data_IF_322687647075
#
_entry.id   IF_322687647075
#
_cell.length_a   1.000
_cell.length_b   1.000
_cell.length_c   1.000
_cell.angle_alpha   90.00
_cell.angle_beta   90.00
_cell.angle_gamma   90.00
#
_symmetry.space_group_name_H-M   'P 1'
#
loop_
_entity.id
_entity.type
_entity.pdbx_description
1 polymer ?
#
# COMPACT_ATOMS: atom_id res chain seq x y z
N UNK A 1 -17.90 8.03 22.39
CA UNK A 1 -17.62 7.74 21.16
C UNK A 1 -16.74 6.57 20.94
N UNK A 2 -17.23 5.33 21.02
CA UNK A 2 -16.46 4.29 21.17
C UNK A 2 -15.55 4.12 19.54
N UNK A 3 -14.24 4.12 19.52
CA UNK A 3 -13.56 3.80 18.33
C UNK A 3 -13.53 2.07 18.02
N UNK A 4 -14.17 1.94 16.67
CA UNK A 4 -14.57 0.53 16.46
C UNK A 4 -13.02 0.24 15.57
N UNK A 5 -12.44 -0.70 16.70
CA UNK A 5 -11.31 -0.88 16.15
C UNK A 5 -11.19 -2.18 15.54
N UNK A 6 -11.00 -1.53 13.34
CA UNK A 6 -11.13 -2.75 12.74
C UNK A 6 -9.73 -3.79 12.81
N UNK A 7 -9.84 -4.77 13.14
CA UNK A 7 -9.04 -6.27 13.89
C UNK A 7 -8.04 -6.53 12.00
N UNK A 8 -7.19 -5.78 11.46
CA UNK A 8 -6.27 -5.87 10.42
C UNK A 8 -5.67 -7.45 11.05
N UNK A 9 -5.43 -8.29 10.76
CA UNK A 9 -4.83 -9.25 10.82
C UNK A 9 -3.18 -9.22 10.22
N UNK A 10 -3.42 -8.45 9.48
CA UNK A 10 -1.38 -7.97 8.82
C UNK A 10 -1.01 -7.29 9.47
N UNK A 11 0.29 -7.64 9.52
CA UNK A 11 1.20 -6.13 10.11
C UNK A 11 2.18 -5.71 9.27
N UNK A 12 2.94 -4.64 9.70
CA UNK A 12 3.83 -3.80 8.80
C UNK A 12 5.10 -4.92 8.43
N UNK A 13 5.95 -5.04 7.35
CA UNK A 13 6.66 -5.89 7.22
C UNK A 13 6.41 -7.26 6.60
N UNK A 14 5.06 -7.45 6.74
CA UNK A 14 4.24 -8.83 6.06
C UNK A 14 4.49 -8.90 4.48
N UNK A 15 4.68 -10.16 4.13
CA UNK A 15 4.70 -10.02 2.59
C UNK A 15 3.58 -10.30 2.39
N UNK A 16 2.88 -10.18 0.96
CA UNK A 16 1.02 -10.19 0.74
C UNK A 16 0.97 -10.35 -0.58
N UNK A 17 0.02 -11.24 -1.59
CA UNK A 17 -0.46 -11.00 -2.65
C UNK A 17 -1.70 -10.45 -3.00
N UNK A 18 -1.23 -10.09 -3.79
CA UNK A 18 -3.14 -9.56 -4.41
C UNK A 18 -3.82 -10.49 -5.00
N UNK A 19 -5.14 -10.44 -4.48
CA UNK A 19 -6.02 -11.02 -4.82
C UNK A 19 -6.79 -10.69 -5.93
N UNK A 20 -7.01 -9.85 -6.24
CA UNK A 20 -8.53 -8.92 -6.65
C UNK A 20 -7.73 -7.51 -7.35
N UNK A 21 -7.79 -6.94 -8.41
CA UNK A 21 -8.02 -5.73 -9.00
C UNK A 21 -6.87 -5.41 -9.72
N UNK A 22 -6.06 -4.53 -10.19
CA UNK A 22 -5.29 -4.25 -11.54
C UNK A 22 -4.24 -4.90 -11.20
N UNK A 23 -3.51 -5.21 -10.18
CA UNK A 23 -2.52 -4.99 -10.07
C UNK A 23 -2.90 -6.88 -9.35
N UNK A 24 -3.67 -7.45 -10.15
CA UNK A 24 -3.45 -9.23 -9.59
C UNK A 24 -2.44 -9.43 -9.48
N UNK A 25 -2.28 -11.16 -8.66
CA UNK A 25 -0.75 -11.65 -8.47
C UNK A 25 0.13 -10.57 -8.13
N UNK A 26 0.29 -9.78 -7.78
CA UNK A 26 1.61 -9.16 -7.30
C UNK A 26 1.78 -9.32 -6.43
N UNK A 27 2.92 -9.79 -5.83
CA UNK A 27 3.16 -9.84 -4.34
C UNK A 27 4.30 -8.52 -3.91
N UNK A 28 4.38 -7.97 -2.84
CA UNK A 28 5.28 -7.15 -2.31
C UNK A 28 4.85 -7.29 -0.35
N UNK A 29 5.93 -6.17 -0.10
CA UNK A 29 5.97 -6.28 1.21
C UNK A 29 5.16 -5.06 2.16
N UNK A 30 4.51 -4.97 2.93
CA UNK A 30 3.63 -4.15 3.39
C UNK A 30 4.58 -2.85 4.14
N UNK A 31 4.44 -1.57 3.70
CA UNK A 31 5.10 -0.10 3.98
C UNK A 31 4.29 0.37 5.25
N UNK A 32 2.97 0.18 4.97
CA UNK A 32 2.33 0.99 6.12
C UNK A 32 0.78 0.61 5.95
N UNK A 33 0.22 0.98 7.14
CA UNK A 33 -1.20 0.17 7.51
C UNK A 33 -1.86 1.41 7.68
N UNK A 34 -3.10 1.53 7.10
CA UNK A 34 -4.12 2.95 7.86
C UNK A 34 -5.28 2.07 8.40
N UNK A 35 -5.57 2.04 9.71
CA UNK A 35 -6.19 1.12 10.26
C UNK A 35 -7.41 1.86 10.28
N UNK A 36 -7.71 2.86 10.08
CA UNK A 36 -9.15 3.59 10.09
C UNK A 36 -9.71 3.09 8.71
N UNK A 37 -9.31 3.43 7.47
CA UNK A 37 -9.36 3.00 6.56
C UNK A 37 -9.36 1.64 5.39
N UNK A 38 -8.76 0.69 7.19
CA UNK A 38 -8.77 -0.79 6.41
C UNK A 38 -8.24 -0.81 4.99
N UNK A 39 -7.25 0.03 4.87
CA UNK A 39 -6.06 -0.08 3.78
C UNK A 39 -4.50 0.21 4.19
N UNK A 40 -4.08 -0.18 3.28
CA UNK A 40 -2.48 -0.66 2.96
C UNK A 40 -1.98 -0.30 1.83
N UNK A 41 -0.49 0.30 2.46
CA UNK A 41 0.34 0.35 1.33
C UNK A 41 1.38 -0.96 1.04
N UNK A 42 1.02 -0.97 -0.08
CA UNK A 42 2.24 -2.16 -0.53
C UNK A 42 3.81 -1.53 -1.35
N UNK A 43 5.14 -1.69 -0.97
CA UNK A 43 6.32 -1.39 -2.02
C UNK A 43 6.07 -1.99 -3.28
N UNK A 44 6.57 -0.94 -4.06
CA UNK A 44 6.46 -1.47 -5.71
C UNK A 44 5.10 -1.33 -5.92
N UNK A 45 3.91 -1.34 -5.53
CA UNK A 45 2.64 -1.44 -5.99
C UNK A 45 1.92 -0.26 -6.36
N UNK A 46 1.15 -0.07 -7.36
CA UNK A 46 -0.29 0.71 -7.16
C UNK A 46 0.55 2.72 -6.90
N UNK A 47 1.11 2.71 -8.14
CA UNK A 47 1.82 4.24 -7.96
C UNK A 47 0.90 5.09 -8.64
N UNK A 48 0.87 5.99 -8.02
CA UNK A 48 -0.01 7.28 -8.76
C UNK A 48 1.24 8.47 -8.50
N UNK A 49 1.09 9.08 -9.59
CA UNK A 49 1.84 10.46 -10.24
C UNK A 49 1.43 11.77 -9.12
N UNK A 50 2.18 12.26 -8.63
CA UNK A 50 1.39 13.48 -7.61
C UNK A 50 2.20 14.30 -8.23
N UNK A 51 1.86 15.21 -8.61
CA UNK A 51 2.46 17.01 -8.95
C UNK A 51 2.24 17.92 -7.86
N UNK A 52 3.61 17.83 -7.70
CA UNK A 52 4.04 18.61 -5.96
C UNK A 52 4.40 20.27 -6.64
N UNK A 53 3.52 20.57 -6.39
CA UNK A 53 3.90 22.47 -6.30
C UNK A 53 5.09 22.45 -5.61
N UNK A 54 6.13 23.69 -6.18
CA UNK A 54 7.26 24.06 -5.25
C UNK A 54 7.01 25.09 -3.88
N UNK A 55 7.50 24.84 -3.07
CA UNK A 55 7.58 25.33 -1.71
C UNK A 55 8.18 26.63 -1.75
N UNK A 56 9.27 27.04 -2.20
CA UNK A 56 9.97 28.07 -2.88
C UNK A 56 9.87 28.49 -4.10
N UNK A 57 10.04 29.82 -4.29
CA UNK A 57 9.76 30.78 -5.52
C UNK A 57 10.96 29.77 -6.36
N UNK A 58 12.15 29.46 -6.18
CA UNK A 58 12.83 29.00 -7.34
C UNK A 58 13.67 27.61 -7.11
N UNK A 59 12.42 27.09 -6.34
CA UNK A 59 12.31 25.52 -6.58
C UNK A 59 11.17 25.11 -8.00
N UNK A 60 11.87 24.15 -8.95
CA UNK A 60 11.20 23.47 -9.71
C UNK A 60 10.30 22.93 -9.55
N UNK A 61 8.61 22.64 -9.91
CA UNK A 61 7.62 21.69 -9.22
C UNK A 61 8.03 20.34 -9.52
N UNK A 62 8.03 19.37 -8.74
CA UNK A 62 8.22 17.99 -9.29
C UNK A 62 7.39 17.01 -9.23
N UNK A 63 7.48 15.98 -10.46
CA UNK A 63 6.60 15.21 -10.49
C UNK A 63 6.93 14.06 -9.62
N UNK A 64 6.13 13.48 -8.43
CA UNK A 64 6.34 12.46 -7.44
C UNK A 64 5.77 11.40 -7.92
N UNK A 65 6.13 9.49 -8.19
CA UNK A 65 5.59 8.75 -8.11
C UNK A 65 5.52 8.70 -6.54
N UNK A 66 4.19 8.54 -6.39
CA UNK A 66 4.06 7.82 -4.71
C UNK A 66 3.52 6.63 -5.04
N UNK A 67 3.16 5.48 -3.54
CA UNK A 67 2.55 4.32 -3.73
C UNK A 67 1.34 4.54 -2.95
N UNK A 68 0.34 3.66 -3.91
CA UNK A 68 -1.09 4.28 -3.29
C UNK A 68 -1.50 2.97 -2.59
N UNK A 69 -2.89 3.66 -1.43
CA UNK A 69 -3.05 2.28 -0.77
C UNK A 69 -3.99 1.50 -1.38
N UNK A 70 -4.11 0.37 -1.13
CA UNK A 70 -5.32 -0.59 -1.54
C UNK A 70 -5.59 -1.60 -0.13
N UNK A 71 -6.70 -1.79 -0.42
CA UNK A 71 -7.68 -2.38 0.76
C UNK A 71 -7.55 -3.87 1.36
N UNK A 72 -7.53 -4.13 2.59
CA UNK A 72 -7.15 -5.15 3.05
C UNK A 72 -7.95 -6.63 2.97
N UNK A 73 -9.18 -6.40 2.00
CA UNK A 73 -9.70 -7.84 1.30
C UNK A 73 -9.18 -8.00 0.16
N UNK A 74 -8.29 -7.23 -0.34
CA UNK A 74 -8.02 -7.42 -1.75
C UNK A 74 -6.66 -8.40 -1.60
N UNK A 75 -5.96 -8.64 -0.37
CA UNK A 75 -4.41 -9.06 -0.49
C UNK A 75 -4.66 -10.23 0.47
N UNK A 76 -3.80 -11.09 0.47
CA UNK A 76 -3.75 -11.77 1.07
C UNK A 76 -2.20 -12.37 1.86
N UNK A 77 -2.15 -12.71 2.89
CA UNK A 77 -0.67 -12.76 3.52
C UNK A 77 -0.14 -14.23 2.96
N UNK A 78 0.54 -13.87 2.05
CA UNK A 78 1.82 -15.42 1.76
C UNK A 78 2.65 -15.59 2.51
N UNK A 79 2.49 -17.30 2.78
CA UNK A 79 3.47 -17.99 3.65
C UNK A 79 4.89 -18.97 2.96
N UNK A 80 4.87 -18.51 1.73
CA UNK A 80 5.12 -19.51 0.99
C UNK A 80 6.61 -19.29 -0.03
N UNK A 81 7.82 -19.30 0.25
CA UNK A 81 8.76 -19.95 -0.95
C UNK A 81 7.95 -21.03 -0.94
N UNK A 82 7.14 -21.56 -2.13
CA UNK A 82 7.08 -22.83 -2.85
C UNK A 82 7.92 -22.58 -3.98
N UNK A 83 8.98 -22.97 -3.58
CA UNK A 83 10.11 -23.54 -4.66
C UNK A 83 9.79 -24.94 -4.98
N UNK A 84 9.23 -24.90 -6.06
CA UNK A 84 8.54 -26.62 -6.38
C UNK A 84 10.34 -27.01 -7.34
#
# INVERSE_FOLDING_TARGET
MKANKNKIKIKKGDIVKIISGKFKDQTGKVNSIKKKTNSLTIENINFKTKHIKPKQTEEKGTIKKIEGPIHCSNIIRTSKEKKF
#
